data_IF_853828396224
#
_entry.id   IF_853828396224
#
_cell.length_a   1.000
_cell.length_b   1.000
_cell.length_c   1.000
_cell.angle_alpha   90.00
_cell.angle_beta   90.00
_cell.angle_gamma   90.00
#
_symmetry.space_group_name_H-M   'P 1'
#
loop_
_entity.id
_entity.type
_entity.pdbx_description
1 polymer ?
#
# COMPACT_ATOMS: atom_id res chain seq x y z
N UNK A 1 22.24 -17.81 -0.87
CA UNK A 1 20.99 -17.63 -0.62
C UNK A 1 20.07 -16.19 -1.63
N UNK A 2 20.85 -15.13 -1.57
CA UNK A 2 20.05 -14.29 -2.11
C UNK A 2 20.19 -14.11 -3.61
N UNK A 3 21.37 -14.96 -4.36
CA UNK A 3 21.49 -14.99 -5.90
C UNK A 3 20.76 -16.01 -6.17
N UNK A 4 20.42 -17.05 -5.64
CA UNK A 4 20.18 -18.09 -5.81
C UNK A 4 18.43 -17.79 -6.11
N UNK A 5 18.22 -17.29 -5.40
CA UNK A 5 16.67 -16.48 -5.09
C UNK A 5 16.45 -15.75 -6.08
N UNK A 6 16.98 -14.81 -6.83
CA UNK A 6 17.39 -14.15 -7.71
C UNK A 6 16.82 -14.43 -9.35
N UNK A 7 17.86 -15.80 -9.37
CA UNK A 7 17.89 -16.68 -10.70
C UNK A 7 16.77 -17.69 -10.97
N UNK A 8 16.11 -17.69 -9.56
CA UNK A 8 14.90 -18.41 -9.63
C UNK A 8 13.62 -17.30 -9.88
N UNK A 9 13.81 -16.05 -9.46
CA UNK A 9 12.75 -14.85 -9.92
C UNK A 9 13.10 -14.74 -11.49
N UNK A 10 13.53 -15.19 -12.20
CA UNK A 10 13.64 -14.86 -13.84
C UNK A 10 15.17 -14.12 -13.69
N UNK A 11 16.20 -13.94 -12.66
CA UNK A 11 17.25 -13.35 -12.81
C UNK A 11 17.61 -11.49 -12.78
N UNK A 12 18.24 -10.94 -13.08
CA UNK A 12 18.32 -9.69 -12.52
C UNK A 12 17.35 -9.14 -12.79
N UNK A 13 16.51 -8.09 -11.69
CA UNK A 13 15.40 -7.09 -12.00
C UNK A 13 15.30 -6.19 -13.40
N UNK A 14 14.29 -6.35 -13.91
CA UNK A 14 14.11 -5.52 -15.17
C UNK A 14 14.15 -3.90 -14.59
N UNK A 15 14.75 -2.96 -15.89
CA UNK A 15 14.49 -1.77 -15.65
C UNK A 15 13.38 -1.31 -15.72
N UNK A 16 12.76 -0.44 -14.58
CA UNK A 16 11.39 0.17 -14.63
C UNK A 16 11.06 1.47 -14.99
N UNK A 17 9.57 1.93 -15.39
CA UNK A 17 9.90 3.48 -15.37
C UNK A 17 10.47 4.68 -14.25
N UNK A 18 10.12 5.73 -14.33
CA UNK A 18 10.04 6.14 -13.54
C UNK A 18 8.42 6.44 -12.78
N UNK A 19 8.72 6.49 -11.26
CA UNK A 19 7.80 5.90 -10.29
C UNK A 19 6.26 7.19 -11.18
N UNK A 20 6.09 8.40 -11.01
CA UNK A 20 4.85 8.59 -12.21
C UNK A 20 3.83 8.79 -10.81
N UNK A 21 4.13 8.77 -9.63
CA UNK A 21 3.04 8.74 -8.78
C UNK A 21 2.13 9.86 -8.71
N UNK A 22 1.03 9.49 -8.69
CA UNK A 22 -0.34 10.58 -8.52
C UNK A 22 -1.29 10.17 -7.37
N UNK A 23 -1.70 11.31 -6.76
CA UNK A 23 -3.05 10.76 -5.58
C UNK A 23 -3.95 11.48 -6.50
N UNK A 24 -5.37 10.32 -6.81
CA UNK A 24 -6.31 9.93 -7.77
C UNK A 24 -7.34 10.67 -6.16
N UNK A 25 -7.46 10.16 -4.95
CA UNK A 25 -8.45 10.82 -4.25
C UNK A 25 -7.57 11.37 -2.72
N UNK A 26 -8.40 11.54 -1.67
CA UNK A 26 -7.90 11.65 -0.12
C UNK A 26 -9.19 11.35 0.52
N UNK A 27 -9.32 10.69 1.23
CA UNK A 27 -10.20 10.45 2.68
C UNK A 27 -9.55 11.51 4.05
N UNK A 28 -10.02 12.21 4.63
CA UNK A 28 -9.71 12.71 5.88
C UNK A 28 -10.53 11.85 7.08
N UNK A 29 -9.48 10.85 7.52
CA UNK A 29 -10.68 10.45 8.88
C UNK A 29 -9.90 10.82 10.16
N UNK A 30 -10.67 10.57 11.61
CA UNK A 30 -10.14 10.67 12.62
C UNK A 30 -8.63 10.91 12.76
N UNK A 31 -7.70 9.78 12.58
CA UNK A 31 -6.62 9.36 13.10
C UNK A 31 -5.51 9.86 11.91
N UNK A 32 -6.01 10.02 10.73
CA UNK A 32 -4.63 9.58 9.38
C UNK A 32 -5.97 9.89 8.33
N UNK A 33 -4.88 10.31 7.40
CA UNK A 33 -5.93 10.63 5.82
C UNK A 33 -4.85 8.86 5.46
N UNK A 34 -6.13 8.74 4.08
CA UNK A 34 -6.25 7.50 3.56
C UNK A 34 -5.79 8.27 1.91
N UNK A 35 -5.06 8.40 1.02
CA UNK A 35 -4.70 8.39 0.06
C UNK A 35 -5.11 7.28 -1.02
N UNK A 36 -5.79 7.57 -2.43
CA UNK A 36 -5.57 6.23 -3.33
C UNK A 36 -4.41 7.16 -4.21
N UNK A 37 -3.65 6.27 -4.09
CA UNK A 37 -2.59 6.51 -5.02
C UNK A 37 -2.31 5.43 -6.14
N UNK A 38 -1.58 6.06 -7.33
CA UNK A 38 -1.46 5.24 -8.14
C UNK A 38 -0.26 5.44 -8.95
N UNK A 39 0.79 4.60 -9.84
CA UNK A 39 1.66 4.66 -10.19
C UNK A 39 2.51 3.81 -11.10
N UNK A 40 3.57 4.07 -12.21
CA UNK A 40 3.88 3.65 -13.32
C UNK A 40 4.26 1.75 -12.59
N UNK A 41 4.26 0.58 -13.28
CA UNK A 41 4.84 -0.38 -13.03
C UNK A 41 5.38 -0.86 -14.43
N UNK A 42 4.94 -0.45 -15.36
CA UNK A 42 5.55 -0.90 -16.55
C UNK A 42 5.23 0.78 -17.52
N UNK A 43 6.32 0.59 -18.47
CA UNK A 43 5.68 2.50 -19.30
C UNK A 43 4.57 2.80 -19.68
N UNK A 44 3.65 1.94 -19.77
CA UNK A 44 2.13 2.40 -19.81
C UNK A 44 1.09 1.50 -18.87
N UNK A 45 1.39 1.11 -18.26
CA UNK A 45 0.81 0.21 -17.15
C UNK A 45 1.31 1.21 -15.70
N UNK A 46 -0.34 1.18 -14.98
CA UNK A 46 -0.23 1.70 -13.88
C UNK A 46 -0.96 1.41 -12.95
N UNK A 47 -0.68 0.76 -11.61
CA UNK A 47 -1.50 -0.15 -10.80
C UNK A 47 -2.00 1.08 -9.86
N UNK A 48 -3.03 0.71 -9.03
CA UNK A 48 -3.28 1.18 -7.53
C UNK A 48 -2.88 0.59 -5.80
N UNK A 49 -2.76 1.71 -5.31
CA UNK A 49 -2.54 1.51 -3.71
C UNK A 49 -3.15 2.40 -2.76
N UNK A 50 -3.09 1.91 -1.52
CA UNK A 50 -3.43 3.07 -0.50
C UNK A 50 -2.42 3.19 0.22
N UNK A 51 -2.12 4.74 0.41
CA UNK A 51 -1.15 5.11 1.09
C UNK A 51 -1.82 6.32 2.49
N UNK A 52 -1.59 5.46 3.65
CA UNK A 52 -2.40 6.10 5.07
C UNK A 52 -1.36 6.90 5.55
N UNK A 53 -1.42 8.00 5.86
CA UNK A 53 -0.31 9.11 6.60
C UNK A 53 -0.91 9.19 7.90
N UNK A 54 -0.57 9.10 9.04
CA UNK A 54 -1.11 9.57 10.54
C UNK A 54 -1.29 11.41 10.69
N UNK A 55 -2.16 11.66 11.27
CA UNK A 55 -2.18 12.82 11.68
C UNK A 55 -0.83 13.25 11.79
N UNK A 56 -0.73 14.82 11.34
CA UNK A 56 0.53 15.25 11.42
C UNK A 56 2.20 14.71 11.06
N UNK A 57 2.01 13.89 10.08
CA UNK A 57 2.75 13.55 9.52
C UNK A 57 2.83 14.56 8.34
N UNK A 58 4.57 14.83 7.99
CA UNK A 58 4.45 15.40 6.81
C UNK A 58 6.16 15.24 6.17
N UNK A 59 6.54 15.73 5.24
CA UNK A 59 7.60 15.92 4.75
C UNK A 59 9.02 16.37 5.74
N UNK A 60 8.41 17.19 6.76
CA UNK A 60 9.40 17.98 7.54
C UNK A 60 8.95 17.56 9.39
N UNK A 61 8.10 16.72 9.09
CA UNK A 61 7.96 15.63 10.23
C UNK A 61 7.68 14.33 9.32
N UNK A 62 8.43 13.93 9.12
CA UNK A 62 8.21 12.30 8.53
C UNK A 62 8.04 10.98 10.22
N UNK A 63 7.54 10.00 9.63
CA UNK A 63 7.30 8.74 10.74
C UNK A 63 7.94 7.54 9.92
N UNK A 64 8.08 6.27 10.60
CA UNK A 64 8.19 5.49 10.05
C UNK A 64 7.37 4.87 8.50
N UNK A 65 7.39 4.09 8.03
CA UNK A 65 7.16 3.69 6.84
C UNK A 65 7.11 2.10 7.05
N UNK A 66 5.98 1.95 6.25
CA UNK A 66 5.40 0.11 6.51
C UNK A 66 4.59 -0.08 4.76
N UNK A 67 5.08 -1.35 4.55
CA UNK A 67 4.32 -2.14 3.34
C UNK A 67 3.44 -2.98 4.02
N UNK A 68 2.14 -3.37 3.75
CA UNK A 68 1.45 -4.64 4.25
C UNK A 68 0.64 -4.85 3.14
N UNK A 69 1.27 -5.76 2.42
CA UNK A 69 0.76 -6.80 1.73
C UNK A 69 -0.88 -7.57 2.28
N UNK A 70 -2.24 -7.69 0.98
CA UNK A 70 -3.16 -8.53 1.96
C UNK A 70 -3.17 -9.74 1.54
N UNK A 71 -3.78 -10.80 2.91
CA UNK A 71 -3.94 -12.49 2.77
C UNK A 71 -5.03 -12.14 0.99
N UNK A 72 -5.03 -13.24 0.29
CA UNK A 72 -5.79 -13.72 -0.43
C UNK A 72 -7.20 -14.52 0.17
N UNK A 73 -7.01 -15.54 0.90
CA UNK A 73 -8.64 -16.35 1.81
C UNK A 73 -9.36 -16.85 1.02
N UNK A 74 -9.41 -16.68 -0.68
CA UNK A 74 -10.05 -17.54 -1.28
C UNK A 74 -11.22 -15.90 -1.93
N UNK A 75 -10.43 -14.88 -1.45
CA UNK A 75 -11.46 -13.40 -1.48
C UNK A 75 -11.34 -12.78 -2.65
N UNK A 76 -11.35 -13.06 -3.72
CA UNK A 76 -10.74 -12.27 -5.11
C UNK A 76 -10.75 -10.38 -5.05
N UNK A 77 -12.38 -9.79 -4.20
CA UNK A 77 -13.14 -8.74 -4.55
C UNK A 77 -12.38 -7.68 -3.11
N UNK A 78 -11.73 -8.43 -2.13
CA UNK A 78 -10.90 -7.36 -1.27
C UNK A 78 -9.65 -6.64 -1.67
N UNK A 79 -9.06 -7.54 -1.93
CA UNK A 79 -7.39 -7.18 -2.00
C UNK A 79 -6.93 -6.27 -1.30
N UNK A 80 -6.22 -5.48 -1.34
CA UNK A 80 -5.20 -4.41 -0.86
C UNK A 80 -6.41 -3.50 -0.09
N UNK A 81 -7.65 -3.01 -0.30
CA UNK A 81 -8.53 -2.54 0.63
C UNK A 81 -8.79 -3.17 1.79
N UNK A 82 -8.91 -4.33 1.90
CA UNK A 82 -8.63 -4.89 3.12
C UNK A 82 -7.96 -4.59 4.75
N UNK A 83 -6.47 -4.16 4.00
CA UNK A 83 -5.54 -3.93 5.08
C UNK A 83 -5.61 -2.01 4.79
N UNK A 84 -6.11 -1.93 4.49
CA UNK A 84 -6.19 0.08 4.58
C UNK A 84 -7.51 0.29 5.20
N UNK A 85 -8.51 -0.77 5.45
CA UNK A 85 -9.78 -0.73 6.15
C UNK A 85 -11.12 -0.09 5.32
N UNK A 86 -11.23 -0.40 3.99
CA UNK A 86 -12.15 0.30 3.29
C UNK A 86 -12.52 -1.04 3.30
N UNK A 87 -13.92 -0.59 3.10
CA UNK A 87 -14.99 -1.86 3.38
C UNK A 87 -14.98 -2.54 2.31
N UNK A 88 -14.99 -3.98 2.18
CA UNK A 88 -15.24 -4.57 0.81
C UNK A 88 -16.29 -5.55 1.70
N UNK A 89 -17.24 -6.39 0.78
CA UNK A 89 -18.26 -7.30 0.73
C UNK A 89 -18.04 -8.79 1.89
N UNK A 90 -16.46 -8.69 1.87
CA UNK A 90 -15.87 -10.27 2.89
C UNK A 90 -14.93 -9.71 3.79
N UNK A 91 -14.85 -8.09 3.78
CA UNK A 91 -14.18 -7.81 5.20
C UNK A 91 -14.24 -8.04 6.54
N UNK A 92 -12.59 -8.54 7.03
CA UNK A 92 -12.69 -8.95 8.47
C UNK A 92 -11.68 -7.46 9.28
N UNK A 93 -12.44 -7.08 10.04
CA UNK A 93 -11.65 -5.84 11.17
C UNK A 93 -10.52 -6.31 11.27
N UNK A 94 -10.37 -7.68 11.76
CA UNK A 94 -8.68 -8.08 12.47
C UNK A 94 -7.89 -8.01 11.24
N UNK A 95 -8.03 -8.24 9.72
CA UNK A 95 -7.21 -7.81 8.79
C UNK A 95 -6.92 -6.38 8.33
N UNK A 96 -7.49 -5.07 9.33
CA UNK A 96 -7.24 -3.96 8.62
C UNK A 96 -5.89 -3.40 9.47
N UNK A 97 -4.58 -4.44 9.02
CA UNK A 97 -3.79 -3.97 9.84
C UNK A 97 -3.14 -2.87 9.24
N UNK A 98 -3.01 -2.26 8.02
CA UNK A 98 -2.72 -1.07 7.95
C UNK A 98 -3.09 -0.08 8.55
N UNK A 99 -4.92 0.14 8.57
CA UNK A 99 -5.23 1.10 9.64
C UNK A 99 -4.61 1.23 10.46
N UNK A 100 -4.64 -0.34 11.61
CA UNK A 100 -4.23 -0.14 12.58
C UNK A 100 -2.96 0.19 12.95
N UNK A 101 -2.17 0.18 12.35
CA UNK A 101 -0.24 0.52 11.87
C UNK A 101 -0.62 2.22 12.04
N UNK A 102 -1.13 2.95 10.64
CA UNK A 102 -1.44 4.29 10.81
C UNK A 102 -1.85 4.81 11.85
N UNK A 103 -2.87 4.40 12.66
CA UNK A 103 -3.49 5.12 14.12
C UNK A 103 -2.34 4.94 15.12
N UNK A 104 -1.17 4.20 14.97
CA UNK A 104 -0.42 4.31 16.15
C UNK A 104 0.91 5.03 15.75
N UNK A 105 1.07 5.86 14.28
CA UNK A 105 1.75 6.74 13.79
C UNK A 105 2.90 5.89 12.72
N UNK A 106 2.43 5.40 11.95
CA UNK A 106 3.36 5.10 11.14
C UNK A 106 2.24 5.02 9.09
N UNK A 107 3.40 5.73 8.78
CA UNK A 107 2.60 5.55 6.90
C UNK A 107 3.09 4.35 6.63
N UNK A 108 1.38 4.41 6.02
CA UNK A 108 1.47 2.76 5.77
C UNK A 108 0.88 2.53 3.82
N UNK A 109 2.00 1.62 3.58
CA UNK A 109 1.21 1.47 2.18
C UNK A 109 0.92 -0.08 2.33
N UNK A 110 -0.18 0.17 1.34
CA UNK A 110 -1.00 -1.55 1.02
C UNK A 110 -1.60 -1.26 -0.07
N UNK A 111 -0.24 -2.17 -1.07
CA UNK A 111 -0.07 -2.45 -2.43
C UNK A 111 -1.46 -3.38 -3.07
#
# INVERSE_FOLDING_TARGET
MKQRLLDCLGGPWPEGPSLDARVEGVEELPDFRRERITYLVEPEERIAAWLLIPAGVSAERPAPGLCVWHQHAGQYDVGKDEPAGVRAPHFGEMHQTGAALAREGFVVLCP
#
